data_IF_425350350234
#
_entry.id   IF_425350350234
#
_cell.length_a   1.000
_cell.length_b   1.000
_cell.length_c   1.000
_cell.angle_alpha   90.00
_cell.angle_beta   90.00
_cell.angle_gamma   90.00
#
_symmetry.space_group_name_H-M   'P 1'
#
loop_
_entity.id
_entity.type
_entity.pdbx_description
1 polymer ?
#
# COMPACT_ATOMS: atom_id res chain seq x y z
N UNK A 1 -19.64 18.53 -13.48
CA UNK A 1 -19.16 18.33 -14.58
C UNK A 1 -18.48 17.24 -14.17
N UNK A 2 -18.85 15.95 -15.10
CA UNK A 2 -17.71 14.76 -15.21
C UNK A 2 -16.88 14.80 -15.78
N UNK A 3 -15.55 15.06 -15.82
CA UNK A 3 -14.40 15.26 -16.42
C UNK A 3 -14.36 13.56 -17.22
N UNK A 4 -13.90 13.56 -18.33
CA UNK A 4 -13.62 12.66 -18.93
C UNK A 4 -13.18 11.30 -18.87
N UNK A 5 -13.05 10.72 -17.51
CA UNK A 5 -11.80 9.95 -16.52
C UNK A 5 -11.51 8.73 -17.47
N UNK A 6 -10.83 8.61 -18.73
CA UNK A 6 -10.52 7.11 -19.17
C UNK A 6 -9.37 6.41 -18.05
N UNK A 7 -9.68 5.34 -17.25
CA UNK A 7 -9.46 4.81 -16.30
C UNK A 7 -8.61 3.27 -17.14
N UNK A 8 -7.72 2.71 -17.20
CA UNK A 8 -7.24 0.81 -17.01
C UNK A 8 -7.24 0.19 -16.20
N UNK A 9 -7.99 -0.18 -15.80
CA UNK A 9 -7.81 -1.36 -14.55
C UNK A 9 -6.70 -1.74 -14.61
N UNK A 10 -6.02 -2.11 -15.49
CA UNK A 10 -4.98 -3.38 -15.98
C UNK A 10 -4.06 -2.46 -15.10
N UNK A 11 -3.93 -1.24 -15.87
CA UNK A 11 -2.78 0.01 -15.44
C UNK A 11 -2.87 0.04 -13.84
N UNK A 12 -4.18 0.16 -13.03
CA UNK A 12 -4.62 0.23 -11.78
C UNK A 12 -3.99 -0.65 -10.94
N UNK A 13 -3.84 -2.57 -12.08
CA UNK A 13 -3.75 -3.58 -10.58
C UNK A 13 -2.18 -3.68 -10.72
N UNK A 14 -1.42 -3.15 -11.46
CA UNK A 14 0.04 -3.18 -12.09
C UNK A 14 0.44 -1.75 -11.18
N UNK A 15 -0.27 -1.21 -10.71
CA UNK A 15 0.36 -0.12 -9.59
C UNK A 15 0.31 -0.52 -8.43
N UNK A 16 -0.72 -0.98 -8.29
CA UNK A 16 -1.18 -2.03 -6.92
C UNK A 16 -0.19 -3.09 -6.63
N UNK A 17 -0.25 -3.48 -7.23
CA UNK A 17 1.18 -4.84 -7.68
C UNK A 17 2.87 -3.90 -6.85
N UNK A 18 2.92 -3.17 -7.65
CA UNK A 18 4.61 -2.22 -7.62
C UNK A 18 3.96 -1.64 -6.15
N UNK A 19 3.06 -0.95 -5.77
CA UNK A 19 3.04 -0.83 -4.07
C UNK A 19 3.07 -1.31 -3.08
N UNK A 20 2.42 -3.43 -3.30
CA UNK A 20 2.82 -3.63 -2.57
C UNK A 20 4.37 -4.67 -2.86
N UNK A 21 4.62 -4.25 -3.66
CA UNK A 21 6.69 -4.91 -3.52
C UNK A 21 7.34 -3.45 -2.38
N UNK A 22 6.77 -2.40 -2.25
CA UNK A 22 7.61 -1.41 -1.43
C UNK A 22 7.21 -2.56 0.35
N UNK A 23 6.61 -3.48 0.86
CA UNK A 23 6.32 -4.03 1.84
C UNK A 23 7.61 -4.86 1.75
N UNK A 24 8.37 -5.22 1.13
CA UNK A 24 9.63 -5.97 0.97
C UNK A 24 10.69 -5.39 1.63
N UNK A 25 11.21 -4.34 0.94
CA UNK A 25 12.60 -3.52 1.31
C UNK A 25 12.10 -2.67 2.81
N UNK A 26 10.84 -2.04 2.90
CA UNK A 26 10.14 -1.57 5.15
C UNK A 26 10.65 -2.64 5.33
N UNK A 27 10.00 -4.08 5.61
CA UNK A 27 10.06 -5.12 6.47
C UNK A 27 11.65 -5.05 6.25
N UNK A 28 12.48 -5.55 5.78
CA UNK A 28 13.92 -5.60 5.44
C UNK A 28 14.62 -4.48 6.66
N UNK A 29 14.39 -2.90 6.14
CA UNK A 29 14.47 -2.12 7.09
C UNK A 29 14.20 -2.06 8.40
N UNK A 30 12.61 -2.75 8.61
CA UNK A 30 12.24 -2.84 10.15
C UNK A 30 13.12 -4.20 10.74
N UNK A 31 13.63 -4.93 10.06
CA UNK A 31 14.08 -6.22 10.52
C UNK A 31 15.65 -6.10 11.09
N UNK A 32 16.35 -4.87 10.33
CA UNK A 32 18.17 -4.16 10.35
C UNK A 32 17.65 -3.42 11.48
N UNK A 33 16.75 -2.39 11.97
CA UNK A 33 16.64 -1.85 13.07
C UNK A 33 16.22 -2.14 14.49
N UNK A 34 15.19 -3.71 14.12
CA UNK A 34 15.19 -4.66 15.20
C UNK A 34 16.19 -5.07 15.65
N UNK A 35 17.70 -5.26 14.89
CA UNK A 35 18.66 -6.08 15.07
C UNK A 35 19.99 -5.02 15.49
N UNK A 36 19.54 -3.92 15.61
CA UNK A 36 20.54 -2.94 15.75
C UNK A 36 20.15 -2.43 17.17
N UNK A 37 19.04 -2.47 17.47
CA UNK A 37 18.01 -2.30 18.87
C UNK A 37 19.02 -2.55 20.09
N UNK A 38 19.63 -2.03 20.57
CA UNK A 38 20.74 -2.21 21.96
C UNK A 38 19.89 -1.81 23.18
N UNK A 39 19.83 -2.56 23.86
CA UNK A 39 18.92 -2.57 25.48
C UNK A 39 20.14 -1.08 26.04
N UNK A 40 19.79 -0.37 26.88
CA UNK A 40 20.57 0.55 27.75
C UNK A 40 22.02 0.40 28.28
N UNK A 41 22.01 -0.85 28.94
CA UNK A 41 22.43 -1.75 29.09
C UNK A 41 24.18 -1.33 28.59
N UNK A 42 23.95 -2.09 27.16
CA UNK A 42 24.87 -1.72 25.96
C UNK A 42 25.89 -0.82 25.78
N UNK A 43 25.38 0.17 26.11
CA UNK A 43 25.99 1.35 26.48
C UNK A 43 27.01 1.71 26.91
N UNK A 44 26.78 0.50 28.36
CA UNK A 44 28.00 0.98 29.91
C UNK A 44 27.37 1.69 30.40
N UNK A 45 28.08 1.79 32.31
CA UNK A 45 27.51 2.33 33.05
C UNK A 45 27.69 4.08 32.93
N UNK A 46 28.64 4.42 32.24
CA UNK A 46 29.23 5.86 32.25
C UNK A 46 28.16 6.70 30.71
N UNK A 47 27.43 5.79 30.00
CA UNK A 47 27.08 6.39 28.71
C UNK A 47 25.15 5.68 28.93
N UNK A 48 24.77 5.20 30.02
CA UNK A 48 24.03 4.71 30.43
C UNK A 48 22.59 5.88 30.23
N UNK A 49 22.95 7.12 30.44
CA UNK A 49 22.14 8.36 30.06
C UNK A 49 21.50 9.09 28.63
N UNK A 50 22.48 8.37 27.49
CA UNK A 50 22.34 8.81 26.59
C UNK A 50 20.88 8.19 26.28
N UNK A 51 20.66 6.56 26.17
CA UNK A 51 19.93 6.06 25.04
C UNK A 51 18.46 6.52 25.41
N UNK A 52 17.70 6.87 26.88
CA UNK A 52 16.42 7.83 27.16
C UNK A 52 16.55 9.15 26.57
N UNK A 53 17.42 9.98 26.53
CA UNK A 53 17.98 11.68 26.41
C UNK A 53 17.82 11.37 24.66
N UNK A 54 18.25 10.30 23.66
CA UNK A 54 19.07 10.34 22.26
C UNK A 54 18.25 9.33 21.13
N UNK A 55 18.20 8.49 21.97
CA UNK A 55 18.08 6.86 21.12
C UNK A 55 17.01 6.75 21.49
N UNK A 56 15.99 6.05 22.18
CA UNK A 56 15.05 5.56 22.73
C UNK A 56 13.46 6.25 21.75
N UNK A 57 13.71 7.86 21.89
CA UNK A 57 11.82 8.07 20.66
C UNK A 57 12.68 7.92 19.21
N UNK A 58 14.03 8.05 18.96
CA UNK A 58 14.12 7.97 17.54
C UNK A 58 14.05 6.48 17.22
N UNK A 59 14.28 5.61 18.09
CA UNK A 59 14.63 4.06 17.59
C UNK A 59 13.16 3.69 17.74
N UNK A 60 12.11 4.00 19.07
CA UNK A 60 11.29 3.63 19.03
C UNK A 60 10.08 3.84 18.18
N UNK A 61 10.26 5.40 17.88
CA UNK A 61 8.85 5.62 16.60
C UNK A 61 9.42 5.32 15.62
N UNK A 62 10.51 5.10 14.89
CA UNK A 62 10.84 4.65 14.12
C UNK A 62 10.71 3.35 13.44
N UNK A 63 10.77 2.25 14.57
CA UNK A 63 10.48 0.82 14.19
C UNK A 63 8.86 1.01 13.94
N UNK A 64 8.18 1.36 15.31
CA UNK A 64 6.56 2.15 15.13
C UNK A 64 6.34 2.42 13.80
N UNK A 65 6.84 3.42 13.17
CA UNK A 65 6.66 3.88 11.68
C UNK A 65 6.92 3.43 10.23
N UNK A 66 7.81 2.04 10.50
CA UNK A 66 7.94 1.53 9.43
C UNK A 66 7.12 -0.10 9.55
N UNK A 67 6.50 -0.86 11.23
CA UNK A 67 5.71 -1.16 11.12
C UNK A 67 4.46 -0.57 10.53
N UNK A 68 3.79 0.81 10.77
CA UNK A 68 2.92 1.25 10.24
C UNK A 68 3.17 1.19 8.91
N UNK A 69 3.90 1.88 8.33
CA UNK A 69 4.19 1.78 6.97
C UNK A 69 4.09 0.69 5.91
N UNK A 70 4.40 -0.68 6.35
CA UNK A 70 4.32 -1.93 5.85
C UNK A 70 3.09 -2.05 5.97
N UNK A 71 2.55 -2.06 7.21
CA UNK A 71 0.56 -2.42 6.89
C UNK A 71 0.08 -1.47 5.43
N UNK A 72 0.72 -0.04 5.78
CA UNK A 72 -0.28 1.17 4.94
C UNK A 72 0.17 0.69 3.53
N UNK A 73 1.15 0.21 3.03
CA UNK A 73 1.34 -0.08 1.81
C UNK A 73 1.01 -1.30 1.31
N UNK A 74 0.56 -2.59 2.42
CA UNK A 74 -0.63 -3.61 1.86
C UNK A 74 -2.08 -3.04 2.12
N UNK A 75 -2.39 -2.17 2.72
CA UNK A 75 -3.92 -1.71 2.72
C UNK A 75 -3.63 -1.32 1.49
N UNK A 76 -3.23 0.19 0.98
CA UNK A 76 -3.29 0.58 -0.17
C UNK A 76 -3.23 0.08 -1.46
N UNK A 77 -2.37 -1.10 -1.78
CA UNK A 77 -2.10 -1.65 -2.66
C UNK A 77 -3.71 -2.96 -2.85
N UNK A 78 -4.04 -3.23 -1.53
CA UNK A 78 -5.97 -3.62 -1.67
C UNK A 78 -6.54 -2.44 -1.94
N UNK A 79 -6.70 -1.73 -2.02
CA UNK A 79 -7.83 -0.32 -1.81
C UNK A 79 -7.75 -0.19 -3.78
N UNK A 80 -6.28 -0.04 -4.19
CA UNK A 80 -6.23 0.60 -5.37
C UNK A 80 -6.94 -1.13 -6.25
N UNK A 81 -6.70 -2.59 -5.80
CA UNK A 81 -7.17 -3.51 -6.50
C UNK A 81 -9.09 -3.39 -6.54
N UNK A 82 -9.47 -3.13 -5.68
CA UNK A 82 -11.10 -2.70 -5.59
C UNK A 82 -11.42 -1.94 -6.62
N UNK A 83 -10.21 -0.98 -6.23
CA UNK A 83 -10.89 0.41 -7.58
C UNK A 83 -10.83 -0.03 -8.94
N UNK A 84 -9.72 -0.69 -9.42
CA UNK A 84 -9.75 -1.62 -10.31
C UNK A 84 -11.23 -2.72 -10.76
N UNK A 85 -11.58 -3.08 -9.88
CA UNK A 85 -12.90 -3.80 -9.82
C UNK A 85 -14.36 -3.45 -9.94
N UNK A 86 -13.94 -2.20 -9.45
CA UNK A 86 -15.30 -0.95 -9.37
C UNK A 86 -15.69 -0.67 -10.80
N UNK A 87 -14.51 -0.38 -11.38
CA UNK A 87 -14.01 0.02 -13.05
C UNK A 87 -14.36 -1.24 -13.86
N UNK A 88 -13.98 -1.79 -13.65
CA UNK A 88 -14.16 -3.40 -14.85
C UNK A 88 -15.95 -3.26 -14.36
N UNK A 89 -16.25 -3.35 -13.39
CA UNK A 89 -17.59 -4.08 -12.73
C UNK A 89 -18.77 -3.11 -13.53
N UNK A 90 -18.43 -1.82 -12.82
CA UNK A 90 -19.17 -0.64 -13.62
C UNK A 90 -19.44 -1.15 -15.67
N UNK A 91 -18.49 -0.89 -16.09
CA UNK A 91 -18.42 -0.76 -17.70
C UNK A 91 -18.71 -2.34 -17.91
N UNK A 92 -18.32 -3.53 -17.64
CA UNK A 92 -19.30 -4.45 -17.81
C UNK A 92 -21.06 -4.59 -17.50
N UNK A 93 -21.26 -3.67 -15.99
CA UNK A 93 -22.55 -3.98 -16.29
C UNK A 93 -23.33 -2.69 -17.44
N UNK A 94 -22.32 -1.83 -17.49
CA UNK A 94 -23.17 -0.34 -18.52
C UNK A 94 -22.92 -1.05 -20.05
N UNK A 95 -21.92 -2.31 -20.51
CA UNK A 95 -21.94 -3.31 -21.78
C UNK A 95 -23.04 -3.53 -21.86
N UNK A 96 -23.92 -4.61 -20.79
CA UNK A 96 -24.39 -5.57 -20.61
C UNK A 96 -25.75 -4.56 -20.61
N UNK A 97 -26.14 -3.69 -20.08
CA UNK A 97 -27.36 -2.75 -20.68
C UNK A 97 -27.62 -2.33 -21.48
N UNK A 98 -25.91 -1.92 -22.41
CA UNK A 98 -26.23 -1.46 -24.05
C UNK A 98 -26.80 -2.21 -24.96
N UNK A 99 -25.81 -3.63 -24.56
CA UNK A 99 -26.65 -4.65 -25.35
C UNK A 99 -28.04 -5.23 -25.50
N UNK A 100 -28.81 -5.17 -24.18
CA UNK A 100 -29.30 -5.72 -23.59
C UNK A 100 -31.13 -4.26 -24.61
N UNK A 101 -30.36 -3.23 -24.81
CA UNK A 101 -31.41 -2.20 -25.47
C UNK A 101 -31.57 -2.27 -27.04
N UNK A 102 -29.66 -3.19 -27.64
CA UNK A 102 -29.49 -2.87 -28.89
C UNK A 102 -31.03 -4.08 -29.39
N UNK A 103 -31.36 -3.30 -30.83
CA UNK A 103 -32.67 -3.81 -31.60
C UNK A 103 -32.02 -4.96 -32.12
N UNK A 104 -33.16 -5.85 -32.32
CA UNK A 104 -32.23 -6.83 -32.92
C UNK A 104 -31.79 -6.74 -34.46
N UNK A 105 -30.64 -7.22 -35.18
CA UNK A 105 -29.99 -6.87 -36.03
C UNK A 105 -28.71 -7.23 -36.11
N UNK A 106 -28.54 -8.00 -37.45
CA UNK A 106 -28.96 -7.55 -38.68
C UNK A 106 -30.09 -8.91 -39.04
N UNK A 107 -31.26 -9.05 -39.03
CA UNK A 107 -32.08 -9.40 -40.14
C UNK A 107 -31.47 -9.38 -41.52
N UNK A 108 -31.16 -10.42 -42.00
CA UNK A 108 -30.35 -10.99 -43.16
C UNK A 108 -28.77 -10.08 -43.75
#
# INVERSE_FOLDING_TARGET
MAENLNVDPERVRTHASNVEKLAAPLGQALEAAKAVSAPTEAFGKICAFLPPLFVDSVETDGIAALEAAVTAVGEDAGKLRTVADGYENTDSSNASKLKAVEPNGPAK
#
